data_IF_724491428794
#
_entry.id   IF_724491428794
#
_cell.length_a   1.000
_cell.length_b   1.000
_cell.length_c   1.000
_cell.angle_alpha   90.00
_cell.angle_beta   90.00
_cell.angle_gamma   90.00
#
_symmetry.space_group_name_H-M   'P 1'
#
loop_
_entity.id
_entity.type
_entity.pdbx_description
1 polymer ?
#
# COMPACT_ATOMS: atom_id res chain seq x y z
N UNK A 1 37.47 13.87 -36.03
CA UNK A 1 36.82 14.64 -36.63
C UNK A 1 35.95 15.64 -36.24
N UNK A 2 36.77 17.27 -35.98
CA UNK A 2 36.14 17.68 -34.64
C UNK A 2 34.40 18.80 -35.25
N UNK A 3 33.63 18.52 -35.08
CA UNK A 3 32.64 19.30 -35.38
C UNK A 3 32.77 21.08 -35.47
N UNK A 4 32.59 21.53 -36.40
CA UNK A 4 32.68 23.07 -36.10
C UNK A 4 31.44 23.72 -35.22
N UNK A 5 32.07 24.98 -34.05
CA UNK A 5 30.70 25.15 -33.58
C UNK A 5 29.65 25.96 -33.94
N UNK A 6 29.39 26.03 -35.77
CA UNK A 6 28.02 26.50 -36.32
C UNK A 6 26.89 25.27 -36.02
N UNK A 7 27.64 23.83 -36.33
CA UNK A 7 27.10 22.73 -36.59
C UNK A 7 26.67 22.29 -35.22
N UNK A 8 27.18 22.77 -34.15
CA UNK A 8 26.51 22.67 -32.84
C UNK A 8 25.54 23.30 -32.50
N UNK A 9 25.12 24.44 -32.63
CA UNK A 9 24.49 25.71 -32.72
C UNK A 9 22.99 25.04 -33.64
N UNK A 10 22.77 24.74 -34.46
CA UNK A 10 22.01 24.53 -35.46
C UNK A 10 21.23 23.05 -34.96
N UNK A 11 22.25 21.97 -34.09
CA UNK A 11 21.67 20.84 -33.33
C UNK A 11 21.23 21.31 -32.66
N UNK A 12 21.55 22.08 -31.65
CA UNK A 12 20.91 22.74 -30.63
C UNK A 12 18.90 23.73 -30.62
N UNK A 13 19.22 23.97 -31.99
CA UNK A 13 18.14 25.15 -32.20
C UNK A 13 17.28 24.20 -32.75
N UNK A 14 17.58 22.87 -33.69
CA UNK A 14 16.57 21.96 -34.09
C UNK A 14 16.11 20.95 -32.66
N UNK A 15 16.95 20.69 -31.82
CA UNK A 15 16.18 20.33 -30.76
C UNK A 15 15.46 20.71 -29.68
N UNK A 16 15.27 22.57 -29.97
CA UNK A 16 14.85 23.19 -29.04
C UNK A 16 13.21 23.39 -29.71
N UNK A 17 12.81 23.30 -31.02
CA UNK A 17 11.91 22.91 -31.74
C UNK A 17 10.58 22.44 -30.63
N UNK A 18 9.81 22.60 -30.04
CA UNK A 18 8.75 21.40 -29.58
C UNK A 18 8.04 20.60 -30.21
N UNK A 19 7.79 21.06 -31.59
CA UNK A 19 7.40 19.88 -32.44
C UNK A 19 7.89 18.55 -32.46
N UNK A 20 9.46 19.00 -32.70
CA UNK A 20 10.12 17.68 -33.15
C UNK A 20 10.05 16.69 -31.49
N UNK A 21 10.50 17.41 -30.32
CA UNK A 21 10.36 16.66 -29.00
C UNK A 21 9.08 15.95 -28.90
N UNK A 22 7.83 16.44 -29.01
CA UNK A 22 6.66 15.39 -29.25
C UNK A 22 6.17 14.35 -30.01
N UNK A 23 7.37 13.99 -30.74
CA UNK A 23 7.48 13.37 -32.52
C UNK A 23 7.99 11.46 -31.70
N UNK A 24 8.68 12.10 -30.47
CA UNK A 24 9.83 10.85 -30.12
C UNK A 24 9.20 10.67 -28.78
N UNK A 25 8.40 11.06 -27.82
CA UNK A 25 7.67 10.46 -27.11
C UNK A 25 6.72 9.39 -27.43
N UNK A 26 7.13 8.03 -27.59
CA UNK A 26 6.27 6.51 -27.55
C UNK A 26 5.36 6.67 -26.51
N UNK A 27 4.42 6.77 -26.44
CA UNK A 27 3.20 6.30 -25.81
C UNK A 27 2.69 7.66 -24.85
N UNK A 28 1.75 7.73 -25.38
CA UNK A 28 0.68 9.03 -25.13
C UNK A 28 -0.15 8.55 -23.98
N UNK A 29 0.50 8.64 -22.69
CA UNK A 29 -0.11 8.72 -21.25
C UNK A 29 -1.18 9.50 -21.31
N UNK A 30 -2.43 8.84 -21.46
CA UNK A 30 -3.27 9.77 -21.03
C UNK A 30 -3.22 10.90 -20.30
N UNK A 31 -3.71 12.37 -20.44
CA UNK A 31 -3.55 13.30 -19.53
C UNK A 31 -4.38 13.16 -18.65
N UNK A 32 -3.89 13.14 -17.20
CA UNK A 32 -4.66 13.28 -15.93
C UNK A 32 -5.93 14.20 -16.20
N UNK A 33 -5.96 15.25 -16.93
CA UNK A 33 -7.45 15.93 -17.77
C UNK A 33 -7.94 15.66 -18.72
N UNK A 34 -8.07 14.69 -19.44
CA UNK A 34 -8.06 14.54 -20.21
C UNK A 34 -7.69 15.51 -21.72
N UNK A 35 -6.82 15.81 -21.83
CA UNK A 35 -6.18 16.62 -22.90
C UNK A 35 -6.32 18.64 -22.80
N UNK A 36 -7.19 18.62 -21.77
CA UNK A 36 -7.57 19.90 -20.95
C UNK A 36 -6.40 20.28 -20.05
N UNK A 37 -5.67 21.81 -20.18
CA UNK A 37 -4.76 22.28 -19.14
C UNK A 37 -5.43 22.59 -17.89
N UNK A 38 -4.88 21.81 -17.19
CA UNK A 38 -5.33 21.83 -15.26
C UNK A 38 -5.54 23.31 -15.08
N UNK A 39 -6.42 24.06 -15.07
CA UNK A 39 -7.28 25.64 -14.48
C UNK A 39 -7.57 25.18 -13.16
N UNK A 40 -6.26 25.26 -12.51
CA UNK A 40 -6.98 26.22 -10.71
C UNK A 40 -7.92 27.09 -10.43
N UNK A 41 -9.45 26.53 -9.84
CA UNK A 41 -10.02 27.55 -9.21
C UNK A 41 -9.29 28.98 -8.22
N UNK A 42 -8.56 28.47 -7.85
CA UNK A 42 -7.32 29.04 -6.53
C UNK A 42 -6.27 29.94 -7.72
N UNK A 43 -6.09 30.07 -8.64
CA UNK A 43 -5.47 30.82 -10.16
C UNK A 43 -3.73 30.58 -9.11
N UNK A 44 -3.02 31.55 -9.16
CA UNK A 44 -1.78 32.05 -8.94
C UNK A 44 -1.90 32.23 -7.15
N UNK A 45 -3.26 32.13 -6.68
CA UNK A 45 -3.19 32.33 -4.99
C UNK A 45 -3.20 31.12 -4.43
N UNK A 46 -2.73 29.90 -5.11
CA UNK A 46 -2.27 28.94 -4.78
C UNK A 46 -1.26 28.87 -3.74
N UNK A 47 -0.21 29.64 -4.18
CA UNK A 47 1.11 29.56 -3.47
C UNK A 47 1.72 31.19 -2.83
N UNK A 48 2.15 30.33 -1.88
CA UNK A 48 1.84 31.35 -0.73
C UNK A 48 3.12 32.91 -1.16
N UNK A 49 4.17 32.23 -1.83
CA UNK A 49 4.75 33.45 -2.10
C UNK A 49 4.39 33.84 -3.02
N UNK A 50 3.21 34.04 -4.29
CA UNK A 50 2.68 34.91 -5.16
C UNK A 50 1.58 35.79 -4.37
N UNK A 51 1.02 34.83 -2.82
CA UNK A 51 0.24 36.14 -2.09
C UNK A 51 1.33 37.25 -1.20
N UNK A 52 2.55 36.80 -1.07
CA UNK A 52 3.48 37.83 -0.38
C UNK A 52 4.18 38.90 -1.11
N UNK A 53 4.57 38.23 -2.39
CA UNK A 53 4.83 39.63 -3.78
C UNK A 53 3.95 40.79 -3.90
N UNK A 54 2.49 41.04 -3.13
CA UNK A 54 1.51 41.74 -3.37
C UNK A 54 0.08 40.95 -3.84
N UNK A 55 -0.61 41.84 -3.33
CA UNK A 55 -1.80 41.37 -4.32
C UNK A 55 -2.84 42.69 -4.86
N UNK A 56 -3.29 42.29 -5.82
CA UNK A 56 -4.48 43.74 -6.56
C UNK A 56 -5.75 43.75 -5.59
N UNK A 57 -6.21 44.72 -5.58
CA UNK A 57 -7.55 45.26 -4.78
C UNK A 57 -8.61 44.07 -5.44
N UNK A 58 -8.78 44.10 -6.49
CA UNK A 58 -9.27 42.32 -7.47
C UNK A 58 -8.86 40.83 -6.82
N UNK A 59 -7.76 40.68 -7.03
CA UNK A 59 -7.36 39.42 -6.19
C UNK A 59 -7.62 39.32 -4.79
N UNK A 60 -7.89 40.73 -4.22
CA UNK A 60 -8.12 40.38 -2.57
C UNK A 60 -9.45 40.13 -2.49
N UNK A 61 -10.22 41.02 -3.43
CA UNK A 61 -11.97 40.93 -3.08
C UNK A 61 -12.34 38.76 -3.33
N UNK A 62 -11.18 38.58 -4.69
CA UNK A 62 -11.15 37.39 -4.94
C UNK A 62 -10.92 36.56 -4.04
N UNK A 63 -10.05 36.57 -3.29
CA UNK A 63 -9.53 35.36 -2.12
C UNK A 63 -10.56 35.56 -0.83
N UNK A 64 -11.05 36.96 -0.93
CA UNK A 64 -11.92 37.12 0.46
C UNK A 64 -13.40 35.89 0.08
N UNK A 65 -13.97 36.34 -1.24
CA UNK A 65 -14.80 35.49 -1.41
C UNK A 65 -14.51 33.67 -1.61
N UNK A 66 -12.97 33.56 -2.45
CA UNK A 66 -12.79 32.10 -1.81
C UNK A 66 -13.19 31.38 -0.48
N UNK A 67 -12.16 32.64 0.36
CA UNK A 67 -12.41 32.24 1.56
C UNK A 67 -13.85 32.22 2.29
N UNK A 68 -14.51 32.66 1.72
CA UNK A 68 -15.56 32.84 2.37
C UNK A 68 -17.05 31.17 1.90
N UNK A 69 -16.42 30.83 0.33
CA UNK A 69 -16.79 29.40 -0.25
C UNK A 69 -15.93 28.54 0.35
N UNK A 70 -14.97 28.26 1.33
CA UNK A 70 -14.55 27.43 1.81
C UNK A 70 -15.38 27.24 3.24
N UNK A 71 -15.80 27.96 3.84
CA UNK A 71 -16.70 27.68 5.29
C UNK A 71 -18.28 26.98 4.75
N UNK A 72 -17.94 25.69 5.10
CA UNK A 72 -18.68 24.71 5.17
C UNK A 72 -20.24 25.14 5.84
N UNK A 73 -21.77 24.35 5.32
CA UNK A 73 -23.09 24.75 6.17
C UNK A 73 -22.30 24.36 7.22
N UNK A 74 -23.49 24.88 8.41
CA UNK A 74 -23.62 24.68 9.69
C UNK A 74 -24.06 22.83 9.81
N UNK A 75 -24.95 22.22 8.38
CA UNK A 75 -25.59 20.94 8.51
C UNK A 75 -24.46 19.96 7.81
N UNK A 76 -23.64 20.18 7.33
CA UNK A 76 -22.08 19.03 6.78
C UNK A 76 -21.10 18.90 8.20
N UNK A 77 -20.35 17.98 8.31
CA UNK A 77 -21.09 16.60 7.73
C UNK A 77 -22.59 16.17 7.79
N UNK A 78 -23.37 15.74 6.72
CA UNK A 78 -24.71 14.90 7.19
C UNK A 78 -24.51 13.55 7.41
N UNK A 79 -24.59 13.00 8.32
CA UNK A 79 -24.41 11.46 9.06
C UNK A 79 -25.96 10.48 8.58
N UNK A 80 -26.18 10.34 7.12
CA UNK A 80 -27.16 9.15 7.17
C UNK A 80 -27.37 8.54 7.58
N UNK A 81 -27.83 7.89 8.54
CA UNK A 81 -27.85 6.23 9.23
C UNK A 81 -28.66 5.02 8.19
N UNK A 82 -28.98 5.62 7.32
CA UNK A 82 -30.58 4.29 6.16
C UNK A 82 -29.34 3.96 5.27
N UNK A 83 -28.17 5.21 4.75
CA UNK A 83 -27.15 4.94 3.81
C UNK A 83 -26.59 3.31 4.10
N UNK A 84 -26.05 3.80 5.50
CA UNK A 84 -25.04 2.86 5.75
C UNK A 84 -25.42 1.41 6.51
N UNK A 85 -26.84 1.20 7.18
CA UNK A 85 -27.52 0.38 7.07
C UNK A 85 -27.55 -0.63 5.72
N UNK A 86 -28.61 -0.02 5.00
CA UNK A 86 -28.73 -0.51 3.23
C UNK A 86 -27.32 -0.97 3.08
N UNK A 87 -26.26 -0.52 2.79
CA UNK A 87 -25.13 -0.69 2.50
C UNK A 87 -24.49 -1.93 3.14
N UNK A 88 -24.93 -2.67 4.04
CA UNK A 88 -24.63 -3.69 4.79
C UNK A 88 -25.54 -4.82 5.10
N UNK A 89 -25.36 -6.00 4.14
CA UNK A 89 -26.07 -6.99 4.58
C UNK A 89 -26.31 -7.27 6.16
N UNK A 90 -27.43 -8.37 6.49
CA UNK A 90 -27.94 -8.60 8.19
C UNK A 90 -26.98 -9.48 8.58
N UNK A 91 -26.23 -10.62 7.73
CA UNK A 91 -25.53 -11.34 8.30
C UNK A 91 -23.79 -10.33 8.93
N UNK A 92 -23.34 -9.47 7.80
CA UNK A 92 -22.41 -8.55 7.76
C UNK A 92 -22.98 -7.91 8.93
N UNK A 93 -23.86 -7.06 9.61
CA UNK A 93 -24.01 -6.54 10.05
C UNK A 93 -23.82 -7.18 11.51
N UNK A 94 -24.50 -8.50 11.68
CA UNK A 94 -24.48 -9.43 13.03
C UNK A 94 -22.84 -9.59 13.46
N UNK A 95 -21.92 -9.88 12.85
CA UNK A 95 -20.66 -10.44 13.08
C UNK A 95 -19.90 -8.84 13.09
N UNK A 96 -20.07 -7.85 12.66
CA UNK A 96 -19.60 -6.75 12.75
C UNK A 96 -19.85 -5.82 14.14
N UNK A 97 -20.71 -5.97 14.67
CA UNK A 97 -21.77 -5.55 15.85
C UNK A 97 -20.59 -5.53 17.21
N UNK A 98 -19.97 -6.34 17.25
CA UNK A 98 -18.72 -6.07 18.57
C UNK A 98 -17.60 -5.43 18.84
N UNK A 99 -17.58 -5.22 17.35
CA UNK A 99 -16.00 -4.15 17.30
C UNK A 99 -16.98 -3.15 17.21
N UNK A 100 -18.22 -2.41 16.37
CA UNK A 100 -18.89 -1.70 16.43
C UNK A 100 -19.23 -0.77 17.73
N UNK A 101 -19.45 -1.67 18.33
CA UNK A 101 -19.79 -1.72 20.02
C UNK A 101 -18.36 -0.88 20.67
N UNK A 102 -17.05 -1.48 20.37
CA UNK A 102 -16.37 -0.90 20.60
C UNK A 102 -15.71 0.66 20.44
N UNK A 103 -15.93 0.46 19.19
CA UNK A 103 -15.84 1.91 18.28
C UNK A 103 -16.87 2.52 19.44
N UNK A 104 -18.09 2.50 19.42
CA UNK A 104 -18.96 3.41 19.68
C UNK A 104 -17.97 4.35 21.00
N UNK A 105 -17.95 3.08 21.66
CA UNK A 105 -17.09 3.59 23.54
C UNK A 105 -16.05 4.56 23.58
N UNK A 106 -15.46 4.44 21.99
CA UNK A 106 -14.15 5.07 22.04
C UNK A 106 -14.12 6.44 21.19
N UNK A 107 -15.39 5.89 20.37
CA UNK A 107 -15.42 7.61 20.20
C UNK A 107 -15.59 8.65 20.92
N UNK A 108 -16.28 9.13 22.04
CA UNK A 108 -16.44 10.09 23.10
C UNK A 108 -14.80 10.28 23.58
N UNK A 109 -13.46 9.62 23.72
CA UNK A 109 -12.90 10.25 23.89
C UNK A 109 -11.29 10.03 23.42
N UNK A 110 -11.36 9.79 22.15
CA UNK A 110 -10.22 9.24 21.39
C UNK A 110 -10.79 10.17 19.76
N UNK A 111 -12.00 10.56 19.66
CA UNK A 111 -12.33 11.37 17.95
C UNK A 111 -12.63 9.74 17.28
N UNK A 112 -13.47 10.34 16.47
CA UNK A 112 -14.36 9.51 15.15
C UNK A 112 -12.88 8.66 14.10
N UNK A 113 -12.02 9.43 14.05
CA UNK A 113 -11.05 8.93 12.86
C UNK A 113 -10.50 7.95 13.98
N UNK A 114 -9.74 7.89 15.24
CA UNK A 114 -8.79 6.78 15.94
C UNK A 114 -9.87 5.72 16.29
N UNK A 115 -11.23 6.34 17.13
CA UNK A 115 -11.61 5.17 17.13
C UNK A 115 -11.92 3.73 15.97
N UNK A 116 -12.21 4.97 14.47
CA UNK A 116 -12.14 3.97 13.60
C UNK A 116 -11.38 3.23 12.81
N UNK A 117 -10.36 3.69 13.09
CA UNK A 117 -8.34 3.23 13.16
C UNK A 117 -8.61 2.00 13.72
N UNK A 118 -8.94 1.75 14.86
CA UNK A 118 -8.43 1.20 16.39
C UNK A 118 -9.42 -0.23 15.84
N UNK A 119 -10.86 0.03 15.52
CA UNK A 119 -11.68 -0.71 15.10
C UNK A 119 -11.08 -1.75 14.25
N UNK A 120 -10.85 -0.85 13.08
CA UNK A 120 -9.82 -1.76 11.85
C UNK A 120 -8.86 -2.60 12.27
N UNK A 121 -8.05 -1.81 12.89
CA UNK A 121 -6.53 -2.53 13.22
C UNK A 121 -6.91 -4.02 14.75
N UNK A 122 -7.72 -3.95 15.46
CA UNK A 122 -8.29 -5.09 16.73
C UNK A 122 -8.57 -6.06 15.46
N UNK A 123 -9.58 -6.00 15.11
CA UNK A 123 -10.13 -6.86 13.72
C UNK A 123 -9.01 -7.64 13.23
N UNK A 124 -7.89 -6.89 12.23
CA UNK A 124 -6.80 -7.41 11.80
C UNK A 124 -6.18 -8.48 12.91
N UNK A 125 -5.84 -7.77 13.78
CA UNK A 125 -4.79 -8.30 14.78
C UNK A 125 -5.06 -9.36 14.79
N UNK A 126 -7.00 -9.72 15.75
CA UNK A 126 -7.05 -10.54 16.23
C UNK A 126 -7.48 -11.74 14.99
N UNK A 127 -7.65 -11.58 13.99
CA UNK A 127 -7.75 -12.80 13.13
C UNK A 127 -5.99 -13.40 12.25
N UNK A 128 -5.10 -12.21 12.39
CA UNK A 128 -3.84 -12.21 12.15
C UNK A 128 -3.16 -13.40 13.45
N UNK A 129 -3.46 -13.12 14.61
CA UNK A 129 -2.76 -13.38 16.11
C UNK A 129 -3.64 -14.98 15.82
N UNK A 130 -5.34 -14.98 15.46
CA UNK A 130 -5.88 -16.53 15.59
C UNK A 130 -4.88 -17.60 14.45
N UNK A 131 -4.84 -16.74 13.09
CA UNK A 131 -4.64 -18.00 12.27
C UNK A 131 -2.73 -18.62 12.40
N UNK A 132 -2.51 -17.54 13.08
CA UNK A 132 -0.59 -18.14 13.78
C UNK A 132 -0.83 -18.83 14.19
N UNK A 133 -1.82 -18.88 15.36
CA UNK A 133 -1.59 -20.10 16.42
C UNK A 133 -2.30 -20.53 15.61
N UNK A 134 -3.58 -20.92 15.24
CA UNK A 134 -3.80 -22.07 14.16
C UNK A 134 -2.91 -22.92 13.51
N UNK A 135 -2.06 -22.14 13.00
CA UNK A 135 -0.94 -22.62 12.25
C UNK A 135 0.10 -23.80 12.59
N UNK A 136 0.89 -22.48 13.64
CA UNK A 136 1.97 -22.82 14.78
C UNK A 136 0.69 -24.07 15.37
N UNK A 137 -0.43 -24.13 15.62
CA UNK A 137 -0.70 -25.74 16.69
C UNK A 137 -1.25 -26.99 15.52
N UNK A 138 -1.22 -26.72 14.45
CA UNK A 138 -1.70 -27.41 13.06
C UNK A 138 -0.14 -27.85 12.89
N UNK A 139 0.81 -27.17 12.32
CA UNK A 139 2.47 -27.48 12.45
C UNK A 139 2.63 -28.78 13.60
N UNK A 140 2.64 -27.97 14.84
CA UNK A 140 2.99 -28.69 15.60
C UNK A 140 2.73 -29.93 16.04
N UNK A 141 0.82 -30.59 15.81
CA UNK A 141 0.74 -31.71 16.43
C UNK A 141 0.25 -32.54 14.33
N UNK A 142 0.39 -31.95 13.65
CA UNK A 142 0.05 -32.32 12.06
C UNK A 142 0.85 -32.09 10.75
N UNK A 143 2.42 -32.40 11.65
CA UNK A 143 3.58 -32.49 10.66
C UNK A 143 3.00 -34.01 10.48
N UNK A 144 3.69 -33.59 8.56
CA UNK A 144 3.53 -34.51 7.74
C UNK A 144 5.29 -35.42 7.99
N UNK A 145 4.83 -36.28 9.33
CA UNK A 145 6.20 -37.29 9.26
C UNK A 145 5.63 -38.51 8.74
N UNK A 146 6.93 -39.46 9.19
CA UNK A 146 6.88 -40.84 8.00
C UNK A 146 5.58 -41.91 9.09
N UNK A 147 5.20 -41.39 9.94
CA UNK A 147 4.21 -42.09 10.90
C UNK A 147 2.67 -41.52 10.33
N UNK A 148 2.31 -40.86 9.66
CA UNK A 148 1.07 -40.25 9.17
C UNK A 148 1.13 -40.10 7.52
N UNK A 149 0.05 -40.10 7.38
CA UNK A 149 -0.46 -40.13 5.46
C UNK A 149 -0.58 -38.96 5.00
N UNK A 150 -0.96 -38.21 6.10
CA UNK A 150 -1.69 -36.71 5.51
C UNK A 150 -0.65 -35.47 6.57
N UNK A 151 -1.15 -34.25 5.81
CA UNK A 151 -0.46 -32.66 6.68
C UNK A 151 0.34 -32.53 5.16
N UNK A 152 0.43 -31.21 6.05
CA UNK A 152 1.17 -30.38 4.98
C UNK A 152 3.01 -30.63 5.28
N UNK A 153 3.59 -30.91 4.55
CA UNK A 153 4.86 -31.56 3.94
C UNK A 153 5.79 -30.15 4.23
N UNK A 154 6.55 -29.92 4.74
CA UNK A 154 7.32 -28.69 4.90
C UNK A 154 8.72 -29.48 4.55
N UNK A 155 9.52 -28.97 3.25
CA UNK A 155 10.50 -29.27 2.85
C UNK A 155 11.53 -28.01 2.57
N UNK A 156 12.51 -27.76 3.65
CA UNK A 156 13.18 -26.98 4.03
C UNK A 156 14.49 -27.41 3.25
N UNK A 157 15.44 -25.81 2.81
CA UNK A 157 16.56 -26.16 1.76
C UNK A 157 17.41 -25.94 2.87
N UNK A 158 18.46 -26.87 2.35
CA UNK A 158 19.45 -26.74 3.15
C UNK A 158 20.18 -25.15 3.56
N UNK A 159 20.72 -25.46 4.44
CA UNK A 159 21.96 -23.82 5.18
C UNK A 159 23.07 -23.81 4.33
N UNK A 160 23.34 -22.74 4.14
CA UNK A 160 24.35 -22.17 3.62
C UNK A 160 25.16 -22.30 4.15
N UNK A 161 26.57 -22.86 3.93
CA UNK A 161 27.50 -23.15 4.65
C UNK A 161 28.95 -22.31 3.91
N UNK A 162 29.22 -21.59 4.42
CA UNK A 162 30.81 -20.79 3.70
C UNK A 162 31.98 -21.08 4.25
N UNK A 163 33.22 -20.75 3.51
CA UNK A 163 34.64 -21.14 3.69
C UNK A 163 34.91 -20.08 5.03
N UNK A 164 35.03 -20.75 6.35
CA UNK A 164 35.01 -20.06 7.84
C UNK A 164 34.37 -20.40 8.40
N UNK A 165 32.93 -20.65 8.67
CA UNK A 165 31.72 -21.34 9.30
C UNK A 165 32.23 -22.77 9.78
N UNK A 166 32.21 -23.06 11.33
CA UNK A 166 32.16 -24.31 12.30
C UNK A 166 31.80 -25.49 10.90
N UNK A 167 30.56 -25.62 10.31
CA UNK A 167 30.22 -26.64 9.53
C UNK A 167 30.95 -26.62 8.39
N UNK A 168 31.82 -26.06 8.18
CA UNK A 168 32.81 -25.85 6.78
C UNK A 168 34.36 -27.41 6.23
N UNK A 169 34.34 -27.46 5.58
CA UNK A 169 33.43 -28.45 4.41
C UNK A 169 32.23 -29.14 4.30
N UNK A 170 32.19 -29.76 5.20
CA UNK A 170 31.03 -30.71 5.80
C UNK A 170 29.43 -30.49 5.50
N UNK A 171 29.09 -30.61 4.71
CA UNK A 171 27.78 -30.16 4.14
C UNK A 171 26.59 -31.49 4.43
N UNK A 172 25.66 -31.64 5.13
CA UNK A 172 24.34 -32.33 5.00
C UNK A 172 23.72 -32.84 3.68
N UNK A 173 24.49 -33.52 3.42
CA UNK A 173 24.55 -34.70 1.99
C UNK A 173 23.45 -35.43 2.24
N UNK A 174 22.39 -35.32 0.59
CA UNK A 174 21.26 -36.25 0.29
C UNK A 174 22.09 -37.09 -0.74
N UNK A 175 22.40 -38.11 -0.17
CA UNK A 175 23.16 -39.13 -1.09
C UNK A 175 22.06 -39.84 -1.88
N UNK A 176 20.99 -40.73 -1.04
CA UNK A 176 20.50 -41.38 -2.03
C UNK A 176 19.03 -40.89 -2.29
N UNK A 177 18.63 -41.04 -3.61
CA UNK A 177 16.74 -40.83 -3.54
C UNK A 177 15.94 -41.09 -2.42
N UNK A 178 16.25 -41.66 -1.83
CA UNK A 178 15.45 -42.38 -0.98
C UNK A 178 15.09 -41.10 0.37
N UNK A 179 16.69 -40.51 0.59
CA UNK A 179 16.44 -39.52 1.72
C UNK A 179 15.24 -38.12 1.39
N UNK A 180 15.12 -37.95 -0.03
CA UNK A 180 13.69 -37.11 -0.21
C UNK A 180 12.85 -37.58 0.24
N UNK A 181 12.29 -38.53 0.41
CA UNK A 181 10.92 -39.45 1.06
C UNK A 181 10.54 -39.68 2.32
N UNK A 182 11.88 -40.23 2.88
CA UNK A 182 12.14 -40.61 4.07
C UNK A 182 11.10 -39.90 5.51
N UNK A 183 11.06 -38.82 5.32
CA UNK A 183 10.26 -37.77 6.39
C UNK A 183 10.49 -38.09 7.62
N UNK A 184 11.34 -37.95 8.11
CA UNK A 184 12.51 -38.80 9.71
C UNK A 184 12.20 -39.89 9.74
N UNK A 185 11.86 -40.66 9.25
CA UNK A 185 12.07 -42.35 9.30
C UNK A 185 13.71 -42.69 10.21
N UNK A 186 14.59 -42.61 9.41
CA UNK A 186 15.90 -42.57 9.99
C UNK A 186 16.59 -42.18 10.98
N UNK A 187 15.83 -41.16 11.62
CA UNK A 187 15.78 -40.30 12.77
C UNK A 187 14.94 -41.02 13.72
N UNK A 188 13.95 -41.89 13.55
CA UNK A 188 13.05 -42.45 14.51
C UNK A 188 13.70 -43.67 15.16
N UNK A 189 13.44 -44.16 16.44
CA UNK A 189 14.18 -44.53 17.49
C UNK A 189 13.71 -46.55 17.11
N UNK A 190 13.75 -46.91 16.06
CA UNK A 190 13.51 -47.98 15.19
C UNK A 190 14.35 -47.94 14.19
#
# INVERSE_FOLDING_TARGET
>A
MVKTRAAYTEDLESNSNPDKIAKFSHGKMASNTGGVKPMTITGRMVRERERLLGMSPEERAWRAQWLKDQQLSHHEPRHVPEYWKERLNPIRRFYRAPLDLVQKGLTPVLGVEWAHAIRFWTGKMALIGFSIYAGAYYFKYNQNDWTRKGGWRVIHSRTAVVPGDEGYPNFPQRSSPADYAARGFKQSPI
#
